data_IF_208585695064
#
_entry.id   IF_208585695064
#
_cell.length_a   1.000
_cell.length_b   1.000
_cell.length_c   1.000
_cell.angle_alpha   90.00
_cell.angle_beta   90.00
_cell.angle_gamma   90.00
#
_symmetry.space_group_name_H-M   'P 1'
#
loop_
_entity.id
_entity.type
_entity.pdbx_description
1 polymer ?
#
# COMPACT_ATOMS: atom_id res chain seq x y z
N UNK A 1 -7.01 27.17 -59.99
CA UNK A 1 -7.39 27.11 -58.59
C UNK A 1 -8.54 26.42 -58.10
N UNK A 2 -9.34 26.16 -58.95
CA UNK A 2 -10.69 25.67 -59.03
C UNK A 2 -10.91 23.99 -58.72
N UNK A 3 -9.66 23.47 -59.78
CA UNK A 3 -9.27 21.92 -59.01
C UNK A 3 -8.31 21.43 -57.95
N UNK A 4 -8.35 22.29 -57.16
CA UNK A 4 -7.53 22.04 -55.62
C UNK A 4 -8.59 22.05 -54.53
N UNK A 5 -9.53 23.06 -54.99
CA UNK A 5 -10.69 23.00 -53.70
C UNK A 5 -11.40 21.71 -54.17
N UNK A 6 -12.15 21.56 -55.35
CA UNK A 6 -12.88 19.98 -55.46
C UNK A 6 -11.95 18.66 -55.06
N UNK A 7 -10.85 18.63 -54.97
CA UNK A 7 -9.96 17.64 -54.49
C UNK A 7 -10.00 17.42 -52.61
N UNK A 8 -9.79 18.72 -52.38
CA UNK A 8 -10.09 19.24 -50.91
C UNK A 8 -11.39 18.48 -50.19
N UNK A 9 -12.42 19.23 -51.17
CA UNK A 9 -13.54 19.01 -50.86
C UNK A 9 -14.48 17.23 -50.48
N UNK A 10 -13.67 16.76 -51.99
CA UNK A 10 -13.61 15.40 -52.18
C UNK A 10 -13.00 14.23 -50.42
N UNK A 11 -11.81 14.74 -50.57
CA UNK A 11 -11.03 14.54 -49.09
C UNK A 11 -12.23 14.37 -48.22
N UNK A 12 -12.86 15.82 -47.25
CA UNK A 12 -13.09 15.87 -46.35
C UNK A 12 -14.56 15.01 -46.53
N UNK A 13 -15.43 15.05 -47.64
CA UNK A 13 -16.37 14.20 -48.16
C UNK A 13 -15.98 12.74 -47.46
N UNK A 14 -15.26 12.24 -47.77
CA UNK A 14 -14.54 10.90 -47.74
C UNK A 14 -14.44 10.58 -45.98
N UNK A 15 -13.31 11.67 -45.74
CA UNK A 15 -13.00 11.36 -44.06
C UNK A 15 -14.78 11.73 -43.47
N UNK A 16 -15.88 12.57 -43.72
CA UNK A 16 -16.98 12.05 -42.99
C UNK A 16 -18.19 10.87 -43.20
N UNK A 17 -17.57 10.16 -44.49
CA UNK A 17 -18.15 9.16 -45.14
C UNK A 17 -17.34 7.97 -44.24
N UNK A 18 -15.75 7.97 -44.19
CA UNK A 18 -15.48 6.85 -42.50
C UNK A 18 -15.99 7.24 -41.50
N UNK A 19 -15.75 8.01 -41.05
CA UNK A 19 -16.49 8.67 -39.51
C UNK A 19 -17.95 8.18 -39.85
N UNK A 20 -18.84 8.57 -40.56
CA UNK A 20 -20.11 7.64 -40.36
C UNK A 20 -20.16 6.47 -40.63
N UNK A 21 -19.49 5.87 -41.13
CA UNK A 21 -19.27 3.98 -41.49
C UNK A 21 -19.01 3.36 -40.71
N UNK A 22 -18.30 4.19 -39.45
CA UNK A 22 -18.01 3.21 -37.75
C UNK A 22 -18.83 2.77 -37.31
N UNK A 23 -20.00 2.09 -37.68
CA UNK A 23 -20.64 1.51 -36.66
C UNK A 23 -19.98 1.09 -35.54
N UNK A 24 -20.12 1.56 -34.21
CA UNK A 24 -19.03 1.25 -32.79
C UNK A 24 -20.58 0.10 -32.65
N UNK A 25 -20.31 -1.17 -32.77
CA UNK A 25 -21.09 -2.01 -32.19
C UNK A 25 -21.02 -1.72 -31.04
N UNK A 26 -21.89 -1.09 -29.95
CA UNK A 26 -22.03 -0.54 -28.88
C UNK A 26 -22.12 -2.14 -27.71
N UNK A 27 -21.40 -2.83 -27.59
CA UNK A 27 -21.54 -4.37 -26.72
C UNK A 27 -21.88 -3.46 -25.78
N UNK A 28 -23.15 -3.83 -24.59
CA UNK A 28 -23.84 -3.35 -23.56
C UNK A 28 -23.34 -4.51 -22.74
N UNK A 29 -22.42 -4.69 -21.14
CA UNK A 29 -22.40 -5.80 -20.44
C UNK A 29 -23.97 -5.62 -19.72
N UNK A 30 -24.71 -6.37 -19.43
CA UNK A 30 -25.04 -6.00 -17.76
C UNK A 30 -24.33 -5.69 -16.56
N UNK A 31 -25.28 -4.86 -15.78
CA UNK A 31 -23.91 -4.38 -14.81
C UNK A 31 -24.01 -5.78 -13.39
N UNK A 32 -24.30 -6.60 -13.38
CA UNK A 32 -24.86 -7.78 -12.47
C UNK A 32 -23.28 -8.69 -13.29
N UNK A 33 -23.80 -9.26 -14.17
CA UNK A 33 -22.61 -9.63 -15.03
C UNK A 33 -20.91 -8.90 -14.88
N UNK A 34 -21.03 -7.66 -15.13
CA UNK A 34 -19.97 -6.85 -15.02
C UNK A 34 -19.26 -7.21 -13.59
N UNK A 35 -19.96 -6.99 -12.83
CA UNK A 35 -19.93 -7.11 -11.04
C UNK A 35 -19.36 -8.40 -11.08
N UNK A 36 -19.87 -9.51 -11.31
CA UNK A 36 -19.70 -10.92 -11.11
C UNK A 36 -18.29 -11.15 -11.80
N UNK A 37 -18.31 -10.64 -12.86
CA UNK A 37 -17.20 -11.10 -13.55
C UNK A 37 -15.87 -10.49 -12.66
N UNK A 38 -15.59 -8.87 -12.19
CA UNK A 38 -14.96 -8.07 -11.33
C UNK A 38 -15.01 -9.41 -10.21
N UNK A 39 -15.61 -9.54 -9.72
CA UNK A 39 -15.94 -10.05 -8.48
C UNK A 39 -15.00 -11.26 -7.79
N UNK A 40 -14.66 -11.86 -9.05
CA UNK A 40 -13.78 -13.13 -9.17
C UNK A 40 -12.49 -12.84 -9.37
N UNK A 41 -12.15 -11.57 -10.18
CA UNK A 41 -10.36 -11.51 -10.12
C UNK A 41 -10.30 -10.75 -9.06
N UNK A 42 -8.40 -11.29 -9.22
CA UNK A 42 -7.20 -10.60 -8.34
C UNK A 42 -7.39 -8.76 -8.23
N UNK A 43 -6.94 -8.43 -7.44
CA UNK A 43 -7.08 -6.99 -7.71
C UNK A 43 -6.40 -6.00 -8.72
N UNK A 44 -5.06 -7.13 -8.72
CA UNK A 44 -4.61 -6.57 -9.92
C UNK A 44 -5.16 -6.35 -11.38
N UNK A 45 -6.19 -7.01 -11.87
CA UNK A 45 -6.96 -7.07 -12.85
C UNK A 45 -7.79 -6.59 -12.81
N UNK A 46 -8.63 -6.35 -11.85
CA UNK A 46 -9.65 -5.49 -11.18
C UNK A 46 -9.17 -3.67 -11.63
N UNK A 47 -7.83 -3.32 -11.08
CA UNK A 47 -7.29 -1.93 -11.39
C UNK A 47 -7.16 -1.62 -12.96
N UNK A 48 -6.43 -2.94 -13.73
CA UNK A 48 -6.77 -2.74 -15.31
C UNK A 48 -8.27 -2.26 -15.55
N UNK A 49 -9.19 -2.91 -15.35
CA UNK A 49 -10.20 -3.15 -15.57
C UNK A 49 -11.32 -1.30 -15.53
N UNK A 50 -10.51 -0.68 -14.44
CA UNK A 50 -11.02 0.55 -14.63
C UNK A 50 -10.89 1.64 -15.32
N UNK A 51 -9.74 1.18 -16.80
CA UNK A 51 -9.69 1.70 -17.64
C UNK A 51 -10.61 1.29 -19.03
N UNK A 52 -11.54 0.22 -18.91
CA UNK A 52 -12.56 0.15 -20.21
C UNK A 52 -13.52 0.90 -19.63
N UNK A 53 -13.82 1.72 -18.89
CA UNK A 53 -14.95 2.39 -18.82
C UNK A 53 -15.10 3.38 -17.57
N UNK A 54 -16.03 4.58 -17.53
CA UNK A 54 -15.95 5.41 -16.30
C UNK A 54 -16.94 4.67 -15.78
N UNK A 55 -17.86 3.86 -16.19
CA UNK A 55 -19.08 3.47 -15.62
C UNK A 55 -18.02 1.86 -14.75
N UNK A 56 -17.25 1.48 -15.59
CA UNK A 56 -16.54 0.23 -14.48
C UNK A 56 -15.46 0.98 -13.78
N UNK A 57 -15.10 2.11 -13.90
CA UNK A 57 -14.29 2.53 -12.73
C UNK A 57 -15.27 2.93 -11.74
N UNK A 58 -16.23 3.65 -12.06
CA UNK A 58 -17.00 4.39 -10.74
C UNK A 58 -17.60 2.61 -9.98
N UNK A 59 -18.39 2.17 -10.47
CA UNK A 59 -18.08 1.19 -9.78
C UNK A 59 -17.23 0.54 -8.90
N UNK A 60 -15.97 -0.32 -9.32
CA UNK A 60 -14.52 -0.46 -8.76
C UNK A 60 -14.07 0.79 -7.81
N UNK A 61 -14.13 1.80 -7.89
CA UNK A 61 -13.68 2.88 -6.96
C UNK A 61 -14.47 2.80 -5.57
N UNK A 62 -16.41 2.50 -5.75
CA UNK A 62 -17.25 2.46 -4.29
C UNK A 62 -16.50 1.76 -3.33
N UNK A 63 -16.57 1.65 -2.00
CA UNK A 63 -16.57 1.19 -0.83
C UNK A 63 -17.33 -0.81 -0.94
N UNK A 64 -18.32 -0.28 -1.00
CA UNK A 64 -19.35 -1.32 -1.20
C UNK A 64 -18.68 -2.80 -1.79
N UNK A 65 -18.11 -2.33 -2.51
CA UNK A 65 -18.00 -3.00 -3.89
C UNK A 65 -16.50 -3.64 -3.40
N UNK A 66 -15.09 -2.77 -3.10
CA UNK A 66 -13.94 -2.87 -2.02
C UNK A 66 -14.66 -4.06 -1.21
N UNK A 67 -15.79 -3.18 0.05
CA UNK A 67 -15.70 -4.56 1.11
C UNK A 67 -16.25 -6.16 0.85
N UNK A 68 -17.68 -5.90 -0.46
CA UNK A 68 -17.87 -7.03 -0.72
C UNK A 68 -16.47 -7.98 -1.60
N UNK A 69 -16.20 -7.66 -1.92
CA UNK A 69 -14.63 -7.97 -2.95
C UNK A 69 -13.17 -8.81 -1.86
N UNK A 70 -13.27 -7.74 -1.10
CA UNK A 70 -12.42 -8.52 0.61
C UNK A 70 -13.41 -9.61 0.81
N UNK A 71 -14.63 -9.27 1.03
CA UNK A 71 -15.12 -10.68 1.79
C UNK A 71 -15.22 -12.03 1.29
N UNK A 72 -15.26 -11.86 -0.23
CA UNK A 72 -15.21 -13.08 -1.22
C UNK A 72 -14.13 -13.42 -1.55
N UNK A 73 -12.57 -12.83 -1.35
CA UNK A 73 -11.70 -13.44 -1.23
C UNK A 73 -11.24 -14.24 -0.36
N UNK A 74 -11.33 -13.75 0.84
CA UNK A 74 -11.38 -14.39 2.42
C UNK A 74 -11.96 -15.00 2.65
N UNK A 75 -12.96 -15.86 1.72
CA UNK A 75 -13.64 -16.97 1.34
C UNK A 75 -13.36 -18.08 0.46
N UNK A 76 -12.34 -18.00 -0.49
CA UNK A 76 -11.78 -18.65 -1.14
C UNK A 76 -10.15 -19.20 -0.43
N UNK A 77 -9.50 -20.21 -0.89
CA UNK A 77 -8.20 -20.89 -0.54
C UNK A 77 -7.68 -20.34 -0.09
N UNK A 78 -7.19 -20.11 1.50
CA UNK A 78 -6.03 -19.71 2.15
C UNK A 78 -4.53 -19.04 1.04
N UNK A 79 -4.33 -18.36 1.17
CA UNK A 79 -2.83 -18.05 0.55
C UNK A 79 -1.69 -17.68 1.41
N UNK A 80 -0.45 -18.41 1.23
CA UNK A 80 0.62 -17.56 1.78
C UNK A 80 0.94 -16.48 1.09
N UNK A 81 1.78 -15.56 2.16
CA UNK A 81 2.05 -14.35 1.96
C UNK A 81 3.29 -14.47 2.91
N UNK A 82 4.52 -14.65 1.31
CA UNK A 82 6.17 -14.16 2.30
C UNK A 82 6.45 -12.75 1.99
N UNK A 83 6.91 -12.38 3.07
CA UNK A 83 7.49 -11.16 3.07
C UNK A 83 9.23 -11.59 3.21
N UNK A 84 10.04 -10.52 2.46
CA UNK A 84 11.62 -10.49 2.33
C UNK A 84 11.81 -9.11 2.32
N UNK A 85 12.95 -8.61 2.85
CA UNK A 85 13.63 -7.17 2.94
C UNK A 85 15.12 -7.03 2.54
N UNK A 86 15.60 -6.12 1.74
CA UNK A 86 17.21 -6.36 1.26
C UNK A 86 17.23 -4.95 1.97
N UNK A 87 18.24 -4.15 1.85
CA UNK A 87 18.42 -2.74 2.51
C UNK A 87 17.98 -1.76 1.50
N UNK A 88 17.79 -1.73 0.56
CA UNK A 88 17.00 -1.08 -0.63
C UNK A 88 15.29 -1.42 -0.98
N UNK A 89 14.82 -2.04 -1.12
CA UNK A 89 13.42 -2.96 -1.55
C UNK A 89 12.68 -4.18 0.00
N UNK A 90 11.74 -4.16 -0.16
CA UNK A 90 10.94 -5.02 0.37
C UNK A 90 10.37 -5.99 -0.59
N UNK A 91 10.07 -7.28 -0.44
CA UNK A 91 9.44 -8.26 -1.90
C UNK A 91 8.25 -8.99 -1.16
N UNK A 92 7.64 -9.08 -1.77
CA UNK A 92 6.04 -9.99 -1.42
C UNK A 92 6.41 -10.85 -2.21
N UNK A 93 6.04 -12.09 -1.97
CA UNK A 93 5.30 -13.30 -2.74
C UNK A 93 4.23 -14.17 -2.23
N UNK A 94 3.00 -14.09 -3.08
CA UNK A 94 2.11 -14.74 -2.78
C UNK A 94 2.22 -15.75 -3.42
N UNK A 95 1.64 -16.93 -2.44
CA UNK A 95 1.87 -18.57 -2.79
C UNK A 95 0.85 -19.43 -2.36
N UNK A 96 0.49 -19.94 -3.04
CA UNK A 96 -0.69 -21.11 -3.30
C UNK A 96 -0.67 -21.89 -1.38
N UNK A 97 -1.55 -22.07 -0.96
CA UNK A 97 -1.22 -22.53 0.56
C UNK A 97 -0.91 -24.40 0.22
N UNK A 98 -1.79 -25.03 -0.37
CA UNK A 98 -1.79 -26.51 -1.25
C UNK A 98 -0.54 -26.59 -1.58
N UNK A 99 0.16 -25.95 -2.68
CA UNK A 99 1.00 -26.82 -3.81
C UNK A 99 2.11 -25.80 -3.85
N UNK A 100 2.17 -24.68 -2.82
CA UNK A 100 3.63 -23.79 -2.46
C UNK A 100 3.99 -23.06 -3.96
N UNK A 101 2.76 -22.99 -4.95
CA UNK A 101 3.30 -22.53 -6.04
C UNK A 101 2.88 -21.17 -6.68
N UNK A 102 4.15 -20.58 -6.95
CA UNK A 102 4.17 -18.58 -6.77
C UNK A 102 2.91 -18.40 -7.86
N UNK A 103 2.28 -17.64 -7.05
CA UNK A 103 1.43 -17.03 -8.29
C UNK A 103 1.55 -15.43 -8.40
N UNK A 104 1.95 -14.92 -7.29
CA UNK A 104 2.14 -13.30 -7.67
C UNK A 104 3.06 -12.73 -7.05
N UNK A 105 4.10 -12.01 -7.27
CA UNK A 105 4.87 -11.05 -6.66
C UNK A 105 5.15 -9.79 -7.02
N UNK A 106 5.77 -8.86 -5.97
CA UNK A 106 5.33 -7.72 -5.91
C UNK A 106 6.92 -7.00 -5.29
N UNK A 107 7.45 -6.25 -5.74
CA UNK A 107 8.97 -5.62 -5.24
C UNK A 107 8.91 -4.19 -5.14
N UNK A 108 9.18 -3.58 -4.08
CA UNK A 108 8.72 -1.98 -3.89
C UNK A 108 10.45 -1.75 -3.17
N UNK A 109 10.74 -0.87 -4.24
CA UNK A 109 12.39 -0.04 -3.80
C UNK A 109 11.44 0.74 -2.53
N UNK A 110 12.28 1.18 -1.74
CA UNK A 110 12.55 1.78 -0.28
C UNK A 110 13.82 2.80 -0.19
N UNK A 111 13.48 4.02 0.29
CA UNK A 111 14.98 4.61 0.93
C UNK A 111 15.49 3.58 1.40
N UNK A 112 17.05 3.70 1.52
CA UNK A 112 18.17 2.94 2.02
C UNK A 112 17.75 3.05 3.42
N UNK A 113 17.23 1.87 4.26
CA UNK A 113 17.35 1.51 5.69
C UNK A 113 18.46 1.79 6.80
N UNK A 114 18.24 2.38 7.89
CA UNK A 114 19.41 2.43 8.59
C UNK A 114 18.68 1.50 9.83
N UNK A 115 19.39 0.44 9.80
CA UNK A 115 19.49 -0.56 11.13
C UNK A 115 18.19 -1.47 10.94
N UNK A 116 17.70 -2.73 11.70
CA UNK A 116 16.72 -4.00 11.63
C UNK A 116 15.52 -3.30 11.30
N UNK A 117 15.30 -3.94 10.21
CA UNK A 117 13.58 -3.88 9.83
C UNK A 117 12.46 -4.76 10.33
N UNK A 118 11.35 -4.09 11.16
CA UNK A 118 10.45 -5.28 11.49
C UNK A 118 9.35 -4.96 10.79
N UNK A 119 8.27 -6.08 10.67
CA UNK A 119 7.55 -5.78 9.28
C UNK A 119 6.06 -5.96 10.15
N UNK A 120 5.27 -5.40 9.82
CA UNK A 120 3.99 -5.85 10.77
C UNK A 120 2.99 -6.58 10.51
N UNK A 121 2.00 -7.39 10.97
CA UNK A 121 1.02 -7.58 10.24
C UNK A 121 0.19 -7.24 9.57
N UNK A 122 -0.92 -8.06 8.80
CA UNK A 122 -1.33 -7.54 7.71
C UNK A 122 -2.85 -6.84 8.30
N UNK A 123 -2.96 -5.80 8.10
CA UNK A 123 -4.78 -5.21 8.09
C UNK A 123 -5.29 -5.08 6.51
N UNK A 124 -6.41 -5.21 6.52
CA UNK A 124 -7.02 -5.53 4.97
C UNK A 124 -6.11 -4.94 3.70
N UNK A 125 -5.19 -6.18 3.71
CA UNK A 125 -3.98 -5.85 2.67
C UNK A 125 -3.06 -4.62 2.72
N UNK A 126 -3.13 -3.83 3.85
CA UNK A 126 -1.63 -3.02 4.24
C UNK A 126 -0.89 -3.92 5.25
N UNK A 127 0.13 -3.48 4.89
CA UNK A 127 1.67 -4.06 5.56
C UNK A 127 2.61 -2.66 5.84
N UNK A 128 2.67 -2.44 7.16
CA UNK A 128 3.72 -1.61 7.65
C UNK A 128 5.30 -2.08 7.84
N UNK A 129 6.00 -1.52 6.86
CA UNK A 129 6.93 -1.81 7.43
C UNK A 129 8.06 -0.61 8.58
N UNK A 130 8.90 -0.76 9.68
CA UNK A 130 9.21 0.19 10.14
C UNK A 130 10.79 0.03 11.16
N UNK A 131 11.24 0.66 11.50
CA UNK A 131 12.57 0.77 12.30
C UNK A 131 12.69 1.43 13.51
N UNK A 132 13.70 1.71 14.12
CA UNK A 132 13.58 2.71 15.52
C UNK A 132 14.34 3.81 14.55
N UNK A 133 14.75 4.23 13.35
CA UNK A 133 15.40 5.45 12.89
C UNK A 133 15.15 6.16 11.76
N UNK A 134 13.54 5.67 11.20
CA UNK A 134 12.90 5.84 10.09
C UNK A 134 11.57 6.10 10.34
N UNK A 135 10.61 7.02 9.11
CA UNK A 135 9.38 6.92 9.93
C UNK A 135 8.60 5.23 9.29
N UNK A 136 7.52 4.72 10.17
CA UNK A 136 7.10 3.78 8.92
C UNK A 136 6.53 4.13 7.62
N UNK A 137 6.89 3.49 6.77
CA UNK A 137 6.14 3.28 5.80
C UNK A 137 5.21 2.05 5.86
N UNK A 138 4.29 2.30 4.72
CA UNK A 138 3.09 1.33 4.58
C UNK A 138 2.56 1.44 3.21
N UNK A 139 2.94 0.32 3.09
CA UNK A 139 2.32 -0.64 1.49
C UNK A 139 0.65 -1.15 1.43
N UNK A 140 0.47 -0.48 0.19
CA UNK A 140 -1.01 -1.27 -0.01
C UNK A 140 -0.63 -2.38 -1.15
N UNK A 141 -0.56 -3.56 -0.71
CA UNK A 141 -0.53 -4.87 -1.80
C UNK A 141 -1.22 -5.27 -2.83
N UNK A 142 -2.85 -4.75 -2.08
CA UNK A 142 -4.05 -4.82 -3.30
C UNK A 142 -3.69 -3.91 -4.48
N UNK A 143 -3.21 -2.53 -4.24
CA UNK A 143 -2.80 -1.51 -5.47
C UNK A 143 -1.58 -1.13 -5.85
N UNK A 144 -0.97 -2.27 -5.22
CA UNK A 144 0.43 -2.23 -5.78
C UNK A 144 1.39 -0.62 -5.92
N UNK A 145 0.91 0.15 -4.59
CA UNK A 145 1.32 1.08 -4.14
C UNK A 145 2.09 1.24 -2.71
N UNK A 146 3.11 2.34 -2.71
CA UNK A 146 3.91 2.83 -1.47
C UNK A 146 3.22 3.78 -0.98
N UNK A 147 2.50 3.70 0.02
CA UNK A 147 1.63 5.11 0.94
C UNK A 147 3.02 5.92 1.07
N UNK A 148 2.43 7.49 1.52
CA UNK A 148 3.24 8.15 2.45
C UNK A 148 3.75 8.01 3.19
N UNK A 149 5.15 7.89 4.04
CA UNK A 149 5.54 7.36 5.49
C UNK A 149 5.04 8.46 6.16
N UNK A 150 4.30 7.61 7.49
CA UNK A 150 4.14 8.26 9.04
C UNK A 150 4.42 9.45 9.39
N UNK A 151 3.95 10.71 9.92
CA UNK A 151 5.17 11.41 10.88
C UNK A 151 5.66 10.39 11.60
N UNK A 152 6.33 10.63 12.23
CA UNK A 152 7.75 10.38 12.78
C UNK A 152 7.28 10.16 14.83
N UNK A 153 7.57 9.12 14.91
CA UNK A 153 7.01 8.59 16.52
C UNK A 153 8.43 9.28 17.41
N UNK A 154 7.65 9.88 18.29
CA UNK A 154 8.57 11.12 19.76
C UNK A 154 9.84 10.22 19.77
N UNK A 155 10.17 8.71 19.39
CA UNK A 155 11.15 8.48 20.19
C UNK A 155 12.38 8.17 18.64
N UNK A 156 12.01 8.36 17.93
CA UNK A 156 12.42 8.40 16.06
C UNK A 156 13.02 9.62 16.11
N UNK A 157 12.15 10.63 16.38
CA UNK A 157 12.25 12.18 16.51
C UNK A 157 13.95 12.35 17.48
N UNK A 158 13.52 11.83 18.80
CA UNK A 158 14.84 11.72 19.72
C UNK A 158 15.75 11.27 19.13
N UNK A 159 15.43 10.08 18.54
CA UNK A 159 16.67 9.06 17.84
C UNK A 159 17.45 10.09 16.76
N UNK A 160 16.93 10.75 16.25
CA UNK A 160 17.26 11.60 14.92
C UNK A 160 18.18 12.85 15.59
N UNK A 161 17.34 13.16 16.72
CA UNK A 161 18.39 14.12 17.22
C UNK A 161 19.39 13.90 18.32
N UNK A 162 19.68 12.92 18.39
CA UNK A 162 20.86 12.24 19.44
C UNK A 162 21.77 10.73 18.44
N UNK A 163 21.57 10.54 17.55
CA UNK A 163 22.07 9.13 16.74
C UNK A 163 22.88 8.46 17.89
N UNK A 164 23.50 9.05 18.40
CA UNK A 164 24.59 8.07 19.30
C UNK A 164 23.85 7.38 20.75
N UNK A 165 22.22 7.98 20.58
CA UNK A 165 21.39 6.81 21.37
C UNK A 165 21.36 5.28 20.93
N UNK A 166 22.77 4.78 20.15
CA UNK A 166 22.46 3.62 19.74
C UNK A 166 23.30 2.34 20.38
N UNK A 167 23.07 1.88 21.29
CA UNK A 167 23.78 0.33 21.50
C UNK A 167 24.85 0.37 23.06
N UNK A 168 24.42 -0.29 23.85
CA UNK A 168 25.00 -0.63 24.96
C UNK A 168 26.93 -0.07 25.12
N UNK A 169 26.59 1.07 26.13
CA UNK A 169 27.47 1.23 26.87
C UNK A 169 27.10 1.70 28.39
N UNK A 170 26.94 -0.10 29.06
CA UNK A 170 27.30 0.16 30.55
C UNK A 170 28.69 0.40 31.15
N UNK A 171 28.77 2.00 30.47
CA UNK A 171 29.97 2.50 31.42
C UNK A 171 29.54 2.92 33.23
N UNK A 172 30.19 2.08 33.30
CA UNK A 172 29.72 2.32 34.51
C UNK A 172 30.97 3.72 35.18
N UNK A 173 31.24 4.70 34.96
CA UNK A 173 31.17 5.89 34.88
C UNK A 173 30.29 6.73 36.10
N UNK A 174 30.56 6.22 37.41
CA UNK A 174 29.82 6.80 38.20
C UNK A 174 29.48 8.43 38.51
N UNK A 175 30.04 9.48 37.24
CA UNK A 175 29.81 10.73 36.85
C UNK A 175 29.24 10.93 35.50
N UNK A 176 28.83 9.85 34.71
CA UNK A 176 28.11 10.39 33.53
C UNK A 176 26.48 10.28 33.52
N UNK A 177 26.15 11.28 33.15
CA UNK A 177 24.66 11.37 32.82
C UNK A 177 23.92 10.47 31.94
N UNK A 178 22.98 9.66 32.53
CA UNK A 178 22.51 8.52 31.78
C UNK A 178 22.02 9.04 30.35
N UNK A 179 22.52 8.72 29.41
CA UNK A 179 22.69 8.57 27.90
C UNK A 179 21.23 8.27 27.86
N UNK A 180 19.89 8.40 27.03
CA UNK A 180 18.94 7.61 26.80
C UNK A 180 18.97 6.74 26.40
N UNK A 181 18.22 5.47 26.50
CA UNK A 181 18.15 4.56 24.89
C UNK A 181 16.88 3.83 25.23
N UNK A 182 16.16 3.20 23.87
CA UNK A 182 15.31 2.13 24.14
C UNK A 182 15.46 0.73 24.33
N UNK A 183 15.09 0.54 25.71
CA UNK A 183 14.79 -0.88 25.79
C UNK A 183 14.02 -2.21 25.11
N UNK A 184 12.71 -1.45 24.94
CA UNK A 184 11.92 -1.70 24.16
C UNK A 184 11.06 -1.19 23.60
N UNK A 185 10.44 -1.81 22.22
CA UNK A 185 9.53 -1.53 21.51
C UNK A 185 8.46 -2.92 21.16
N UNK A 186 7.17 -2.13 21.01
CA UNK A 186 6.05 -3.33 20.66
C UNK A 186 5.44 -2.05 19.30
N UNK A 187 5.00 -3.05 18.38
CA UNK A 187 4.62 -2.55 17.18
C UNK A 187 3.03 -2.85 17.00
N UNK A 188 1.60 -1.64 17.23
CA UNK A 188 0.77 -2.64 16.66
C UNK A 188 0.01 -2.04 15.14
N UNK A 189 -0.30 -2.72 14.66
CA UNK A 189 -1.13 -2.12 13.48
C UNK A 189 -2.68 -2.48 13.44
N UNK A 190 -3.85 -1.98 13.52
CA UNK A 190 -4.81 -2.96 13.09
C UNK A 190 -6.10 -1.41 12.41
N UNK A 191 -7.26 -1.91 12.40
CA UNK A 191 -8.43 -1.15 12.35
C UNK A 191 -9.60 -0.93 12.68
N UNK A 192 -9.48 0.44 13.15
CA UNK A 192 -11.19 0.67 14.55
C UNK A 192 -12.31 0.05 13.69
N UNK A 193 -13.18 -0.70 14.18
CA UNK A 193 -13.96 -1.58 13.59
C UNK A 193 -15.21 -0.53 13.67
N UNK A 194 -15.57 0.92 14.39
CA UNK A 194 -16.22 1.69 14.71
C UNK A 194 -16.67 2.78 13.59
N UNK A 195 -14.81 3.12 13.76
CA UNK A 195 -15.12 4.24 12.62
C UNK A 195 -14.34 3.82 11.20
N UNK A 196 -14.11 2.67 11.27
CA UNK A 196 -13.31 2.43 9.80
C UNK A 196 -11.45 2.67 9.54
N UNK A 197 -11.45 3.35 10.56
CA UNK A 197 -10.04 4.30 10.29
C UNK A 197 -8.93 3.14 11.16
N UNK A 198 -7.84 3.07 10.53
CA UNK A 198 -6.49 2.25 10.65
C UNK A 198 -5.82 3.23 11.45
N UNK A 199 -4.98 2.24 12.52
CA UNK A 199 -4.92 3.29 14.14
C UNK A 199 -3.17 2.67 13.84
N UNK A 200 -1.97 2.57 14.39
CA UNK A 200 -0.89 2.35 14.73
C UNK A 200 -0.59 3.17 16.26
N UNK A 201 -0.17 2.00 17.27
CA UNK A 201 0.31 1.82 18.38
C UNK A 201 1.93 1.62 18.50
N UNK A 202 2.20 2.86 18.93
CA UNK A 202 3.72 1.79 19.90
C UNK A 202 4.10 1.80 21.27
N UNK A 203 4.27 1.18 21.71
CA UNK A 203 4.87 0.68 23.22
C UNK A 203 6.34 0.69 23.21
N UNK A 204 6.65 1.79 24.09
CA UNK A 204 8.16 1.43 24.42
C UNK A 204 8.59 2.36 24.94
N UNK A 205 9.74 1.85 25.95
CA UNK A 205 10.48 2.77 27.31
C UNK A 205 11.64 3.14 26.88
N UNK A 206 12.02 4.41 27.91
CA UNK A 206 13.25 4.42 27.43
C UNK A 206 13.93 4.92 28.68
N UNK A 207 14.99 4.35 28.71
CA UNK A 207 16.15 4.64 29.79
C UNK A 207 16.90 5.58 30.45
N UNK A 208 17.14 6.59 31.05
CA UNK A 208 16.52 5.97 32.24
C UNK A 208 15.29 6.73 32.52
N UNK A 209 14.02 5.66 33.47
CA UNK A 209 12.80 6.11 33.84
C UNK A 209 11.83 7.42 33.27
N UNK A 210 13.13 8.84 33.36
CA UNK A 210 12.68 9.87 33.89
C UNK A 210 12.38 10.55 32.66
N UNK A 211 12.65 10.36 31.42
CA UNK A 211 12.66 10.44 30.09
C UNK A 211 11.20 10.52 29.71
N UNK A 212 10.33 11.05 28.58
CA UNK A 212 9.37 11.19 28.28
C UNK A 212 9.13 10.09 27.75
N UNK A 213 8.31 8.38 28.48
CA UNK A 213 7.54 7.43 28.14
C UNK A 213 6.24 7.95 27.17
N UNK A 214 5.89 7.28 25.81
CA UNK A 214 5.25 7.12 24.96
C UNK A 214 4.45 5.80 24.70
N UNK A 215 2.92 6.60 25.37
CA UNK A 215 2.18 5.41 24.05
C UNK A 215 1.68 6.49 22.57
N UNK A 216 1.89 6.24 21.51
CA UNK A 216 1.63 7.02 20.46
C UNK A 216 0.79 6.15 19.53
N UNK A 217 -0.45 6.29 19.71
CA UNK A 217 -1.10 6.65 18.82
C UNK A 217 -1.82 7.44 17.87
N UNK A 218 -0.74 6.80 16.48
CA UNK A 218 -1.29 7.79 14.87
C UNK A 218 -2.32 6.95 14.26
N UNK A 219 -3.41 8.24 13.96
CA UNK A 219 -3.78 7.38 12.70
C UNK A 219 -3.54 7.62 11.30
N UNK A 220 -3.84 6.32 10.62
CA UNK A 220 -4.00 6.95 9.22
C UNK A 220 -5.07 7.62 8.75
N UNK A 221 -4.72 8.54 7.98
CA UNK A 221 -6.19 9.10 7.41
C UNK A 221 -6.24 8.53 6.02
#
# INVERSE_FOLDING_TARGET
MMASMEIYQRIVRETKRIRKGRREWKIEIPNDVMEEIVMKLPVRSIMRFQAVSKHWESVIKTRDFGARHMAHQRNKDPKLMFVSYGFDHIRFEQRDLETTSLEERLCFEIEEINGPIEISECCDGLVCFYCLTQAVGVINTATETLLPPLPLANFQRLHKDHPDLERDVMVEDDAAVPVPFISFTMFGFGKDNVTGRYKIVWLYNIYPIDWPQGDIISYLK
#
